data_IF_289898637489
#
_entry.id   IF_289898637489
#
_cell.length_a   1.000
_cell.length_b   1.000
_cell.length_c   1.000
_cell.angle_alpha   90.00
_cell.angle_beta   90.00
_cell.angle_gamma   90.00
#
_symmetry.space_group_name_H-M   'P 1'
#
loop_
_entity.id
_entity.type
_entity.pdbx_description
1 polymer ?
#
# COMPACT_ATOMS: atom_id res chain seq x y z
N UNK A 1 -12.34 -16.68 10.76
CA UNK A 1 -11.97 -15.32 11.45
C UNK A 1 -10.78 -14.54 10.42
N UNK A 2 -11.89 -13.49 10.17
CA UNK A 2 -11.49 -12.35 8.83
C UNK A 2 -10.37 -11.52 9.46
N UNK A 3 -9.26 -11.64 8.37
CA UNK A 3 -8.44 -10.77 8.75
C UNK A 3 -8.27 -9.43 8.23
N UNK A 4 -7.45 -8.40 8.20
CA UNK A 4 -7.36 -7.39 7.41
C UNK A 4 -6.56 -7.49 6.73
N UNK A 5 -5.83 -7.11 5.81
CA UNK A 5 -4.74 -7.22 4.90
C UNK A 5 -4.42 -5.70 5.07
N UNK A 6 -3.81 -4.93 5.42
CA UNK A 6 -3.65 -3.20 5.26
C UNK A 6 -2.10 -3.49 4.18
N UNK A 7 -2.02 -2.38 3.26
CA UNK A 7 -1.03 -2.78 2.37
C UNK A 7 -0.65 -1.47 1.54
N UNK A 8 0.28 -1.47 1.55
CA UNK A 8 0.98 0.07 0.46
C UNK A 8 2.45 -0.87 -0.06
N UNK A 9 2.62 0.15 -1.82
CA UNK A 9 3.25 -0.02 -2.36
C UNK A 9 4.23 0.68 -2.95
N UNK A 10 5.29 0.67 -2.88
CA UNK A 10 5.97 1.67 -3.64
C UNK A 10 6.27 1.12 -5.12
N UNK A 11 6.32 2.17 -5.91
CA UNK A 11 6.59 1.96 -7.55
C UNK A 11 7.65 3.15 -8.25
N UNK A 12 8.05 2.39 -9.25
CA UNK A 12 9.20 3.29 -10.17
C UNK A 12 8.11 3.88 -11.43
N UNK A 13 8.69 4.33 -12.02
CA UNK A 13 8.65 4.75 -13.23
C UNK A 13 9.57 5.13 -14.32
N UNK A 14 9.41 5.01 -15.58
CA UNK A 14 10.32 5.84 -16.61
C UNK A 14 10.76 7.08 -16.58
N UNK A 15 12.10 6.90 -16.29
CA UNK A 15 12.61 8.59 -16.15
C UNK A 15 12.95 9.46 -17.01
N UNK A 16 11.44 9.40 -18.07
CA UNK A 16 11.10 9.75 -19.09
C UNK A 16 9.95 10.69 -18.44
N UNK A 17 9.47 10.09 -17.25
CA UNK A 17 8.00 10.64 -17.22
C UNK A 17 7.06 9.12 -17.99
N UNK A 18 5.36 9.29 -17.37
CA UNK A 18 4.55 8.38 -17.45
C UNK A 18 4.60 8.15 -19.03
N UNK A 19 4.53 9.09 -20.22
CA UNK A 19 4.60 9.38 -21.55
C UNK A 19 5.62 8.53 -21.89
N UNK A 20 6.97 8.25 -21.73
CA UNK A 20 7.92 7.35 -22.06
C UNK A 20 7.49 5.93 -21.64
N UNK A 21 6.81 6.13 -20.45
CA UNK A 21 6.21 4.55 -19.86
C UNK A 21 5.80 3.32 -20.65
N UNK A 22 5.70 2.17 -20.25
CA UNK A 22 5.08 0.61 -21.23
C UNK A 22 4.05 0.83 -20.89
N UNK A 23 3.55 0.73 -21.92
CA UNK A 23 1.95 0.89 -21.73
C UNK A 23 1.14 0.21 -21.00
N UNK A 24 1.50 -1.03 -20.97
CA UNK A 24 1.04 -2.43 -19.93
C UNK A 24 1.70 -2.04 -18.32
N UNK A 25 2.39 -1.46 -18.31
CA UNK A 25 3.18 -1.38 -16.99
C UNK A 25 3.61 0.16 -16.91
N UNK A 26 2.76 1.16 -16.43
CA UNK A 26 3.63 2.72 -16.47
C UNK A 26 4.22 2.49 -15.06
N UNK A 27 3.89 1.66 -14.25
CA UNK A 27 4.56 1.90 -12.54
C UNK A 27 5.14 0.51 -12.13
N UNK A 28 6.26 0.28 -12.06
CA UNK A 28 6.65 -1.25 -11.67
C UNK A 28 6.89 -0.71 -9.79
N UNK A 29 6.48 -2.09 -9.39
CA UNK A 29 6.61 -1.99 -8.51
C UNK A 29 7.44 -2.58 -8.10
N UNK A 30 8.21 -1.98 -6.85
CA UNK A 30 9.45 -2.03 -6.20
C UNK A 30 9.49 -2.26 -4.64
N UNK A 31 8.71 -2.06 -3.99
CA UNK A 31 8.57 -2.59 -2.31
C UNK A 31 7.19 -2.82 -2.24
N UNK A 32 6.98 -3.64 -1.23
CA UNK A 32 5.53 -3.96 -0.70
C UNK A 32 5.85 -4.02 0.95
N UNK A 33 5.02 -3.38 1.80
CA UNK A 33 4.55 -3.33 2.97
C UNK A 33 3.29 -3.72 2.91
N UNK A 34 2.81 -4.70 4.43
CA UNK A 34 1.35 -4.94 4.70
C UNK A 34 1.53 -5.20 6.22
N UNK A 35 0.20 -5.01 7.02
CA UNK A 35 0.60 -5.35 8.32
C UNK A 35 -1.02 -6.08 8.19
N UNK A 36 -0.61 -7.33 9.04
CA UNK A 36 -2.25 -8.29 9.81
C UNK A 36 -2.97 -8.11 10.43
N UNK A 37 -3.96 -7.23 10.62
CA UNK A 37 -4.91 -7.30 11.36
C UNK A 37 -6.09 -8.57 11.87
N UNK A 38 -6.15 -8.39 13.37
CA UNK A 38 -7.13 -9.41 13.69
C UNK A 38 -8.70 -8.82 13.53
N UNK A 39 -9.86 -9.30 13.97
CA UNK A 39 -11.34 -8.85 13.69
C UNK A 39 -11.53 -7.98 14.93
N UNK A 40 -10.58 -7.93 16.22
CA UNK A 40 -10.36 -7.34 17.11
C UNK A 40 -9.39 -5.88 16.89
N UNK A 41 -8.83 -5.88 15.45
CA UNK A 41 -7.74 -4.59 15.06
C UNK A 41 -6.43 -5.05 15.41
N UNK A 42 -6.16 -5.85 16.38
CA UNK A 42 -4.80 -5.95 16.84
C UNK A 42 -4.16 -6.42 15.44
N UNK A 43 -2.40 -6.47 15.83
CA UNK A 43 -1.91 -5.99 14.78
C UNK A 43 -1.24 -8.02 15.18
N UNK A 44 -1.30 -8.36 14.49
CA UNK A 44 -0.48 -10.24 14.30
C UNK A 44 0.59 -10.40 13.59
N UNK A 45 0.54 -10.22 12.32
CA UNK A 45 2.13 -10.23 11.40
C UNK A 45 2.44 -8.98 10.47
N UNK A 46 3.17 -8.63 10.21
CA UNK A 46 3.66 -8.01 8.87
C UNK A 46 4.81 -8.81 8.57
N UNK A 47 4.32 -7.82 7.03
CA UNK A 47 5.11 -8.22 5.63
C UNK A 47 5.91 -7.29 5.02
N UNK A 48 7.05 -7.68 4.41
CA UNK A 48 7.76 -6.22 4.15
C UNK A 48 8.99 -6.89 2.51
N UNK A 49 8.80 -6.75 2.29
CA UNK A 49 9.69 -7.22 0.77
C UNK A 49 10.13 -6.27 -0.19
N UNK A 50 11.23 -6.55 -0.73
CA UNK A 50 11.93 -5.90 -1.36
C UNK A 50 12.12 -6.30 -2.85
N UNK A 51 11.33 -5.87 -4.57
CA UNK A 51 11.41 -6.39 -5.50
C UNK A 51 12.27 -5.77 -6.18
N UNK A 52 13.07 -6.89 -7.44
CA UNK A 52 14.00 -6.15 -8.28
C UNK A 52 13.14 -5.74 -9.20
N UNK A 53 13.27 -4.86 -9.78
CA UNK A 53 12.71 -4.01 -10.61
C UNK A 53 13.14 -4.85 -12.15
N UNK A 54 12.43 -5.33 -13.66
CA UNK A 54 12.78 -5.75 -14.56
C UNK A 54 12.64 -5.53 -15.88
N UNK A 55 12.10 -4.06 -15.68
CA UNK A 55 11.74 -3.07 -16.74
C UNK A 55 12.29 -1.75 -16.45
N UNK A 56 12.28 -1.18 -15.53
CA UNK A 56 12.87 0.33 -15.21
C UNK A 56 13.71 0.48 -14.54
N UNK A 57 15.29 -0.01 -15.41
CA UNK A 57 16.52 -0.27 -14.66
C UNK A 57 17.31 1.17 -14.44
N UNK A 58 16.50 2.19 -14.17
CA UNK A 58 16.73 3.74 -13.55
C UNK A 58 15.99 4.14 -12.76
N UNK A 59 16.01 4.45 -11.69
CA UNK A 59 15.18 5.04 -10.64
C UNK A 59 14.15 6.66 -11.51
N UNK A 60 13.16 6.79 -11.29
CA UNK A 60 12.69 8.29 -11.52
C UNK A 60 13.25 9.17 -10.12
N UNK A 61 13.74 10.63 -10.97
CA UNK A 61 14.04 11.40 -9.80
C UNK A 61 13.56 11.62 -8.80
N UNK A 62 12.31 12.00 -9.00
CA UNK A 62 11.15 12.20 -7.73
C UNK A 62 11.38 11.17 -7.00
N UNK A 63 10.86 9.96 -7.42
CA UNK A 63 10.69 8.76 -6.94
C UNK A 63 11.81 8.42 -5.56
N UNK A 64 12.86 8.32 -6.07
CA UNK A 64 13.99 8.43 -5.71
C UNK A 64 14.51 9.25 -4.23
N UNK A 65 13.87 10.69 -4.43
CA UNK A 65 13.72 11.74 -3.45
C UNK A 65 13.18 11.40 -2.36
N UNK A 66 12.01 10.99 -2.67
CA UNK A 66 11.24 11.03 -2.01
C UNK A 66 11.46 9.44 -1.18
N UNK A 67 11.35 8.18 -1.81
CA UNK A 67 11.61 6.98 -1.07
C UNK A 67 13.43 7.04 -0.46
N UNK A 68 14.07 7.55 -0.95
CA UNK A 68 15.93 7.62 -0.32
C UNK A 68 16.05 5.83 -0.85
N UNK A 69 15.21 4.91 -2.07
CA UNK A 69 15.79 4.25 -2.25
C UNK A 69 16.36 3.98 -3.83
N UNK A 70 17.60 3.50 -4.16
CA UNK A 70 18.83 3.72 -5.04
C UNK A 70 18.15 2.30 -6.13
N UNK A 71 18.33 2.48 -7.48
CA UNK A 71 18.46 0.84 -8.06
C UNK A 71 19.25 0.06 -7.99
N UNK A 72 20.74 0.22 -6.84
CA UNK A 72 21.81 -0.51 -6.73
C UNK A 72 20.77 -1.44 -5.51
N UNK A 73 20.69 -0.47 -4.90
CA UNK A 73 20.05 -0.96 -3.54
C UNK A 73 19.01 -2.69 -4.16
N UNK A 74 17.89 -2.20 -4.57
CA UNK A 74 16.59 -2.93 -5.42
C UNK A 74 17.51 -4.10 -6.68
N UNK A 75 18.52 -3.95 -7.08
CA UNK A 75 19.04 -5.08 -7.75
C UNK A 75 19.63 -6.04 -6.59
N UNK A 76 20.53 -5.19 -5.36
CA UNK A 76 20.94 -5.99 -4.87
C UNK A 76 20.47 -6.92 -3.70
N UNK A 77 19.46 -6.06 -3.30
CA UNK A 77 18.45 -6.86 -2.13
C UNK A 77 16.96 -7.19 -2.71
N UNK A 78 16.83 -6.86 -4.27
CA UNK A 78 15.34 -7.11 -4.31
C UNK A 78 15.13 -8.74 -4.65
N UNK A 79 14.28 -9.18 -4.74
CA UNK A 79 13.54 -10.67 -4.92
C UNK A 79 12.32 -10.51 -6.42
N UNK A 80 12.09 -11.83 -7.25
CA UNK A 80 11.47 -11.47 -8.21
C UNK A 80 10.39 -11.39 -8.02
N UNK A 81 9.07 -10.44 -9.16
CA UNK A 81 8.17 -9.97 -8.75
C UNK A 81 7.17 -11.61 -8.35
N UNK A 82 7.54 -12.63 -8.96
CA UNK A 82 6.50 -13.19 -8.79
C UNK A 82 6.77 -13.96 -7.64
N UNK A 83 7.96 -14.41 -7.63
CA UNK A 83 8.19 -14.93 -6.01
C UNK A 83 7.52 -14.17 -4.67
N UNK A 84 7.86 -12.99 -4.69
CA UNK A 84 7.12 -12.10 -3.45
C UNK A 84 5.92 -12.27 -3.44
N UNK A 85 5.48 -12.03 -4.52
CA UNK A 85 3.60 -12.34 -4.88
C UNK A 85 3.30 -13.65 -4.52
N UNK A 86 3.76 -14.39 -4.21
CA UNK A 86 3.43 -16.21 -4.44
C UNK A 86 3.29 -16.05 -2.65
N UNK A 87 4.50 -15.48 -2.27
CA UNK A 87 4.76 -15.23 -0.28
C UNK A 87 3.75 -14.80 -0.07
N UNK A 88 3.29 -13.46 -0.81
CA UNK A 88 2.35 -12.21 -0.38
C UNK A 88 1.01 -12.97 0.09
N UNK A 89 0.56 -13.64 -1.00
CA UNK A 89 -0.83 -14.04 -1.41
C UNK A 89 -1.10 -15.55 -0.06
N UNK A 90 0.17 -15.99 0.12
CA UNK A 90 0.10 -17.54 0.85
C UNK A 90 -0.18 -16.69 2.25
N UNK A 91 0.72 -15.38 2.42
CA UNK A 91 1.23 -14.79 4.59
C UNK A 91 -0.28 -14.42 4.28
N UNK A 92 -1.02 -13.59 3.30
CA UNK A 92 -2.27 -12.91 3.55
C UNK A 92 -3.63 -14.14 3.74
N UNK A 93 -3.69 -15.51 3.48
CA UNK A 93 -4.59 -16.27 3.62
C UNK A 93 -6.08 -16.30 2.88
N UNK A 94 -6.42 -17.17 2.67
CA UNK A 94 -8.03 -17.09 1.94
C UNK A 94 -8.92 -16.08 2.18
N UNK A 95 -9.57 -16.11 4.28
CA UNK A 95 -10.61 -14.98 4.06
C UNK A 95 -9.98 -13.86 4.76
N UNK A 96 -9.70 -13.11 4.02
CA UNK A 96 -9.29 -11.83 4.30
C UNK A 96 -9.61 -10.47 3.58
N UNK A 97 -9.53 -9.58 4.11
CA UNK A 97 -10.26 -8.06 3.17
C UNK A 97 -9.07 -7.14 3.16
N UNK A 98 -8.93 -7.00 2.23
CA UNK A 98 -7.75 -5.49 1.78
C UNK A 98 -8.33 -4.52 2.14
N UNK A 99 -6.76 -3.84 2.63
CA UNK A 99 -7.45 -2.32 3.23
C UNK A 99 -6.23 -1.47 2.80
N UNK A 100 -6.53 -0.23 2.13
CA UNK A 100 -5.02 0.69 1.49
C UNK A 100 -5.62 2.02 1.49
N UNK A 101 -4.86 3.42 1.64
CA UNK A 101 -4.99 4.46 1.49
C UNK A 101 -5.17 4.57 0.15
N UNK A 102 -6.75 4.87 -0.32
CA UNK A 102 -6.99 4.70 -1.74
C UNK A 102 -7.45 3.91 -2.22
N UNK A 103 -7.35 3.73 -3.85
CA UNK A 103 -7.28 2.09 -4.67
C UNK A 103 -6.42 2.68 -5.68
N UNK A 104 -5.15 3.08 -5.53
CA UNK A 104 -4.15 2.80 -6.26
C UNK A 104 -2.94 1.79 -6.41
N UNK A 105 -3.16 0.94 -5.38
CA UNK A 105 -1.89 0.31 -4.58
C UNK A 105 -2.56 -1.15 -5.42
N UNK A 106 -4.10 -1.27 -5.22
CA UNK A 106 -5.01 -2.15 -5.95
C UNK A 106 -4.75 -2.37 -7.03
N UNK A 107 -5.24 -1.39 -7.61
CA UNK A 107 -5.09 -1.15 -9.56
C UNK A 107 -3.77 -1.58 -9.95
N UNK A 108 -2.25 -1.50 -9.22
CA UNK A 108 -1.07 -1.25 -9.54
C UNK A 108 -0.90 -3.11 -9.25
N UNK A 109 -0.87 -3.38 -8.01
CA UNK A 109 -0.62 -4.82 -8.30
C UNK A 109 -1.65 -5.91 -8.87
N UNK A 110 -2.79 -5.13 -9.31
CA UNK A 110 -3.49 -5.99 -10.44
C UNK A 110 -2.51 -6.48 -11.72
N UNK A 111 -2.49 -4.58 -11.74
CA UNK A 111 -1.48 -4.69 -13.49
C UNK A 111 -0.27 -5.04 -13.29
N UNK A 112 0.65 -5.21 -12.73
CA UNK A 112 1.67 -6.11 -12.25
C UNK A 112 1.65 -7.36 -12.27
N UNK A 113 0.98 -8.02 -11.82
CA UNK A 113 0.86 -9.92 -11.94
C UNK A 113 0.05 -9.77 -12.87
N UNK A 114 -0.62 -8.66 -13.36
CA UNK A 114 -1.24 -9.02 -15.24
C UNK A 114 0.08 -9.41 -16.09
N UNK A 115 1.25 -8.22 -16.14
CA UNK A 115 2.21 -8.36 -16.99
C UNK A 115 3.43 -9.25 -16.77
N UNK A 116 3.21 -9.75 -15.54
CA UNK A 116 4.20 -10.77 -15.07
C UNK A 116 3.24 -12.11 -15.10
N UNK A 117 2.41 -11.93 -16.34
CA UNK A 117 1.53 -13.38 -16.52
C UNK A 117 1.24 -14.56 -15.28
N UNK A 118 0.82 -13.58 -14.10
CA UNK A 118 0.15 -14.34 -12.88
C UNK A 118 -1.05 -13.84 -13.59
N UNK A 119 -2.35 -15.32 -12.69
CA UNK A 119 -3.39 -15.33 -12.33
C UNK A 119 -3.43 -14.42 -10.97
N UNK A 120 -4.84 -13.47 -11.66
CA UNK A 120 -5.19 -12.31 -9.84
C UNK A 120 -6.56 -13.31 -9.31
N UNK A 121 -6.17 -13.80 -8.07
CA UNK A 121 -6.47 -14.85 -7.40
C UNK A 121 -7.95 -14.00 -7.03
N UNK A 122 -7.83 -13.01 -6.71
CA UNK A 122 -9.31 -12.07 -6.65
C UNK A 122 -10.70 -12.37 -6.93
N UNK A 123 -11.21 -12.61 -5.88
CA UNK A 123 -13.21 -12.57 -6.64
C UNK A 123 -13.27 -11.66 -7.25
N UNK A 124 -14.84 -11.42 -8.68
CA UNK A 124 -15.32 -10.40 -9.00
C UNK A 124 -16.72 -10.45 -8.64
N UNK A 125 -17.49 -9.02 -8.00
CA UNK A 125 -16.36 -7.93 -8.09
C UNK A 125 -15.24 -8.16 -6.99
N UNK A 126 -14.08 -7.42 -6.53
CA UNK A 126 -13.20 -7.48 -5.25
C UNK A 126 -13.49 -6.11 -4.42
N UNK A 127 -13.82 -7.14 -3.27
CA UNK A 127 -14.35 -5.38 -2.08
C UNK A 127 -13.32 -5.75 -1.40
N UNK A 128 -12.71 -4.20 -0.94
CA UNK A 128 -11.36 -3.85 -0.23
C UNK A 128 -12.43 -2.69 0.41
N UNK A 129 -11.42 -2.01 1.51
CA UNK A 129 -11.67 -0.73 2.40
C UNK A 129 -10.52 0.26 1.54
N UNK A 130 -11.40 1.26 1.12
CA UNK A 130 -10.60 2.70 0.88
C UNK A 130 -10.40 3.27 2.08
N UNK A 131 -9.38 3.29 2.86
CA UNK A 131 -9.13 3.94 4.27
C UNK A 131 -9.36 5.27 3.76
N UNK A 132 -8.77 5.73 3.32
CA UNK A 132 -8.81 7.16 2.59
C UNK A 132 -10.15 7.68 2.58
N UNK A 133 -11.20 7.11 2.02
CA UNK A 133 -12.21 7.31 1.48
C UNK A 133 -13.25 7.23 2.73
N UNK A 134 -12.68 6.19 3.62
CA UNK A 134 -13.43 6.06 5.34
C UNK A 134 -13.22 7.40 5.80
N UNK A 135 -11.93 7.56 5.73
CA UNK A 135 -11.47 8.92 6.90
C UNK A 135 -12.54 9.93 5.67
N UNK A 136 -12.45 10.53 4.76
CA UNK A 136 -13.36 11.56 4.22
C UNK A 136 -14.85 11.42 4.67
N UNK A 137 -15.22 10.24 4.10
CA UNK A 137 -16.56 10.24 5.37
C UNK A 137 -16.76 10.49 6.73
N UNK A 138 -16.10 10.23 7.42
CA UNK A 138 -16.07 10.23 9.03
C UNK A 138 -15.81 11.37 9.52
N UNK A 139 -14.77 12.22 8.52
CA UNK A 139 -14.07 13.40 9.27
C UNK A 139 -14.29 14.67 8.43
N UNK A 140 -14.82 14.50 7.44
CA UNK A 140 -14.75 15.58 6.20
C UNK A 140 -16.59 15.68 5.44
N UNK A 141 -15.79 15.88 3.81
CA UNK A 141 -17.30 15.93 3.02
C UNK A 141 -17.56 14.97 2.61
N UNK A 142 -16.62 13.80 2.99
CA UNK A 142 -17.07 12.83 1.66
C UNK A 142 -16.44 12.57 0.24
N UNK A 143 -15.67 13.92 -0.03
CA UNK A 143 -15.15 14.06 -1.12
C UNK A 143 -13.84 14.51 -1.30
N UNK A 144 -13.16 14.76 -0.38
CA UNK A 144 -11.65 15.11 0.03
C UNK A 144 -11.05 13.79 0.01
N UNK A 145 -9.69 14.20 -0.79
CA UNK A 145 -8.71 13.29 -0.58
C UNK A 145 -7.79 13.58 0.03
N UNK A 146 -7.16 13.41 1.26
CA UNK A 146 -6.39 14.10 1.53
C UNK A 146 -4.80 13.10 1.53
N UNK A 147 -3.71 13.35 1.78
CA UNK A 147 -2.45 12.30 2.07
C UNK A 147 -2.28 11.77 3.75
N UNK A 148 -1.66 10.64 3.47
CA UNK A 148 -1.85 10.00 4.63
C UNK A 148 -1.12 10.87 5.54
N UNK A 149 0.07 11.18 5.63
CA UNK A 149 0.86 12.23 6.42
C UNK A 149 -0.27 13.17 7.30
N UNK A 150 -1.12 13.81 6.34
CA UNK A 150 -2.06 14.66 6.92
C UNK A 150 -3.48 14.05 7.52
N UNK A 151 -3.67 12.92 7.74
CA UNK A 151 -4.67 11.78 7.88
C UNK A 151 -3.79 11.64 9.44
N UNK A 152 -2.47 11.20 8.95
CA UNK A 152 -1.93 11.04 10.65
C UNK A 152 -1.64 12.07 11.49
N UNK A 153 -1.50 13.17 11.11
CA UNK A 153 -0.90 14.50 11.84
C UNK A 153 -2.12 14.82 12.65
N UNK A 154 -4.17 14.65 11.30
CA UNK A 154 -4.95 14.88 11.78
C UNK A 154 -5.06 13.69 13.52
N UNK A 155 -5.02 13.09 13.68
CA UNK A 155 -5.18 11.85 14.38
C UNK A 155 -4.16 12.07 15.49
N UNK A 156 -3.23 12.82 15.56
CA UNK A 156 -2.07 12.56 16.56
C UNK A 156 -1.22 11.56 16.74
N UNK A 157 -1.76 11.06 15.87
CA UNK A 157 -0.74 9.45 15.60
C UNK A 157 1.16 9.53 15.91
N UNK A 158 1.58 8.98 16.81
CA UNK A 158 3.38 8.67 16.63
C UNK A 158 3.39 8.13 15.50
N UNK A 159 4.71 9.06 14.88
CA UNK A 159 5.08 8.47 13.42
C UNK A 159 6.76 8.33 13.84
N UNK A 160 6.88 7.11 14.03
CA UNK A 160 8.00 6.52 14.26
C UNK A 160 8.99 5.87 13.51
N UNK A 161 8.38 6.11 12.02
CA UNK A 161 9.11 5.25 10.51
C UNK A 161 8.87 7.15 9.88
N UNK A 162 9.51 7.10 9.10
CA UNK A 162 9.85 7.86 7.72
C UNK A 162 8.75 7.42 6.78
N UNK A 163 8.01 8.29 6.08
CA UNK A 163 6.46 8.46 5.19
C UNK A 163 7.59 7.66 3.84
N UNK A 164 6.54 7.31 2.98
CA UNK A 164 7.50 6.69 1.45
C UNK A 164 8.32 5.19 1.88
N UNK A 165 7.90 4.71 2.50
CA UNK A 165 8.05 3.55 2.80
C UNK A 165 6.99 2.30 3.05
N UNK A 166 6.55 1.58 2.37
CA UNK A 166 5.45 0.66 2.18
C UNK A 166 5.35 -0.28 3.29
N UNK A 167 6.38 -0.55 4.26
CA UNK A 167 6.19 -1.06 5.82
C UNK A 167 5.21 -0.08 6.67
N UNK A 168 6.16 1.15 6.59
CA UNK A 168 5.72 2.36 7.39
C UNK A 168 4.23 2.75 6.93
N UNK A 169 3.74 3.46 5.62
CA UNK A 169 2.50 3.91 4.89
C UNK A 169 1.16 2.92 5.71
N UNK A 170 1.79 1.16 5.55
CA UNK A 170 0.61 0.38 5.62
C UNK A 170 0.61 0.61 6.88
N UNK A 171 1.36 0.63 8.15
CA UNK A 171 1.39 0.49 9.38
C UNK A 171 0.73 1.86 9.95
N UNK A 172 0.63 3.06 9.05
CA UNK A 172 -0.23 4.55 9.67
C UNK A 172 -1.43 3.90 9.07
N UNK A 173 -1.68 3.49 7.41
CA UNK A 173 -3.06 3.10 6.94
C UNK A 173 -3.58 2.32 8.15
N UNK A 174 -2.88 1.60 8.82
CA UNK A 174 -3.80 0.35 9.65
C UNK A 174 -4.10 0.90 10.95
N UNK A 175 -3.37 2.45 11.47
CA UNK A 175 -3.43 3.04 12.56
C UNK A 175 -5.02 3.86 12.35
N UNK A 176 -4.92 4.63 11.15
CA UNK A 176 -6.20 5.26 10.60
C UNK A 176 -7.28 3.96 10.86
N UNK A 177 -7.48 3.08 10.54
CA UNK A 177 -8.15 2.13 10.25
C UNK A 177 -9.04 1.57 11.53
N UNK A 178 -7.90 1.62 11.79
CA UNK A 178 -8.22 1.47 13.88
C UNK A 178 -8.76 2.74 14.12
N UNK A 179 -8.86 3.78 14.46
CA UNK A 179 -8.82 5.14 14.55
C UNK A 179 -10.36 5.61 14.36
N UNK A 180 -10.59 5.34 12.74
CA UNK A 180 -11.56 5.37 12.58
C UNK A 180 -12.85 4.07 12.63
N UNK A 181 -12.54 3.26 13.05
CA UNK A 181 -13.19 2.60 13.30
C UNK A 181 -13.29 2.06 15.46
N UNK A 182 -12.78 3.13 15.92
CA UNK A 182 -13.25 3.04 16.98
C UNK A 182 -14.35 4.21 18.02
N UNK A 183 -15.39 3.59 17.67
CA UNK A 183 -16.85 4.69 18.44
C UNK A 183 -16.70 5.41 19.51
N UNK A 184 -15.76 5.43 20.41
CA UNK A 184 -15.65 5.73 21.70
C UNK A 184 -14.92 6.81 21.93
N UNK A 185 -14.29 7.94 20.70
CA UNK A 185 -13.33 9.38 20.65
C UNK A 185 -13.97 10.42 20.04
N UNK A 186 -15.56 9.87 19.89
CA UNK A 186 -15.92 11.44 19.07
C UNK A 186 -16.42 12.18 20.25
N UNK A 187 -15.50 13.45 20.47
CA UNK A 187 -15.88 14.38 21.50
C UNK A 187 -16.41 15.40 20.49
N UNK A 188 -18.16 15.50 21.10
CA UNK A 188 -18.58 16.22 20.57
C UNK A 188 -18.29 17.49 20.05
N UNK A 189 -18.24 18.31 18.63
CA UNK A 189 -17.48 19.37 18.03
C UNK A 189 -18.74 20.64 19.07
N UNK A 190 -18.47 20.79 19.78
CA UNK A 190 -19.43 22.02 20.56
C UNK A 190 -19.17 23.66 19.60
#
# INVERSE_FOLDING_TARGET
MKNFIVFDLEWNQNPGGKEASVERLPFEIFEIGAVKLNEEREKVAEFHRIIRPCVYRQMHRIISEVTHVSIEELERDGEPFAAVMEDFLKWCGEDCIFCTWGSMDLTELQRNMVYHGMTIPFPKPFLFYDVQKLYSLCYQDGKARISLDEAVESFALDVDAPFHRALGDAEYTGLSLIHISEPTRRTPIS
#
